data_IF_885543984994
#
_entry.id   IF_885543984994
#
_cell.length_a   1.000
_cell.length_b   1.000
_cell.length_c   1.000
_cell.angle_alpha   90.00
_cell.angle_beta   90.00
_cell.angle_gamma   90.00
#
_symmetry.space_group_name_H-M   'P 1'
#
loop_
_entity.id
_entity.type
_entity.pdbx_description
1 polymer ?
#
# COMPACT_ATOMS: atom_id res chain seq x y z
N UNK A 1 18.31 26.54 17.35
CA UNK A 1 17.42 26.80 15.70
C UNK A 1 16.61 25.05 16.08
N UNK A 2 15.32 25.01 16.29
CA UNK A 2 14.66 23.89 16.33
C UNK A 2 13.86 23.57 17.65
N UNK A 3 14.43 24.66 18.72
CA UNK A 3 13.23 23.98 19.74
C UNK A 3 11.88 24.25 20.09
N UNK A 4 11.21 23.16 20.38
CA UNK A 4 9.93 23.09 21.03
C UNK A 4 9.39 23.97 21.97
N UNK A 5 8.29 24.44 21.91
CA UNK A 5 7.69 25.02 22.97
C UNK A 5 6.71 24.02 23.87
N UNK A 6 7.60 24.01 25.05
CA UNK A 6 6.83 22.51 25.95
C UNK A 6 5.65 22.90 26.43
N UNK A 7 4.92 24.06 26.58
CA UNK A 7 3.17 24.22 26.63
C UNK A 7 2.39 23.20 25.22
N UNK A 8 2.94 23.05 24.41
CA UNK A 8 2.63 21.91 23.54
C UNK A 8 2.03 20.87 24.20
N UNK A 9 3.02 20.01 25.05
CA UNK A 9 2.45 19.10 25.86
C UNK A 9 1.44 19.12 26.73
N UNK A 10 0.50 20.23 26.41
CA UNK A 10 -0.44 20.06 27.62
C UNK A 10 -1.71 20.27 27.24
N UNK A 11 -1.54 19.84 24.92
CA UNK A 11 -2.81 19.74 24.66
C UNK A 11 -2.89 18.05 24.67
N UNK A 12 -4.14 17.79 24.36
CA UNK A 12 -4.72 16.16 24.05
C UNK A 12 -4.10 15.74 23.05
N UNK A 13 -3.39 14.72 22.86
CA UNK A 13 -2.86 13.81 21.47
C UNK A 13 -3.91 13.45 20.75
N UNK A 14 -3.76 13.32 19.60
CA UNK A 14 -4.40 13.31 18.27
C UNK A 14 -4.64 11.74 18.62
N UNK A 15 -3.54 11.45 18.85
CA UNK A 15 -3.55 9.65 18.75
C UNK A 15 -1.87 8.98 19.25
N UNK A 16 -1.61 7.83 19.55
CA UNK A 16 -0.58 7.43 20.55
C UNK A 16 -0.95 5.75 20.10
N UNK A 17 0.12 5.07 19.32
CA UNK A 17 0.88 3.92 19.20
C UNK A 17 1.39 3.40 20.41
N UNK A 18 2.32 4.19 21.05
CA UNK A 18 2.84 3.35 22.12
C UNK A 18 2.13 3.67 23.56
N UNK A 19 1.60 4.19 23.59
CA UNK A 19 0.85 4.29 25.05
C UNK A 19 -0.42 4.21 24.57
N UNK A 20 -1.00 3.11 24.93
CA UNK A 20 -2.80 2.91 24.83
C UNK A 20 -3.70 3.27 25.99
N UNK A 21 -3.14 3.82 26.98
CA UNK A 21 -3.90 4.15 28.23
C UNK A 21 -4.23 5.90 27.70
N UNK A 22 -2.92 6.22 27.01
CA UNK A 22 -3.01 7.75 26.98
C UNK A 22 -4.48 8.50 26.48
N UNK A 23 -4.89 9.63 26.68
CA UNK A 23 -6.03 10.07 26.31
C UNK A 23 -5.72 10.29 25.37
N UNK A 24 -6.55 10.46 24.38
CA UNK A 24 -6.53 10.84 22.72
C UNK A 24 -8.04 10.90 21.93
N UNK A 25 -7.69 11.86 20.69
CA UNK A 25 -8.73 12.21 19.83
C UNK A 25 -9.09 11.29 18.88
N UNK A 26 -8.76 10.24 18.50
CA UNK A 26 -8.47 8.78 17.81
C UNK A 26 -7.84 8.18 18.11
N UNK A 27 -8.66 6.48 17.94
CA UNK A 27 -7.95 5.73 18.51
C UNK A 27 -6.81 4.99 17.50
N UNK A 28 -7.22 5.62 16.42
CA UNK A 28 -6.22 4.54 15.22
C UNK A 28 -5.56 5.90 14.38
N UNK A 29 -4.54 5.87 13.74
CA UNK A 29 -4.09 6.43 12.62
C UNK A 29 -3.29 5.96 11.64
N UNK A 30 -2.38 5.95 10.61
CA UNK A 30 -2.41 5.51 9.60
C UNK A 30 -1.35 6.78 9.18
N UNK A 31 -0.16 5.88 8.44
CA UNK A 31 0.52 6.44 6.87
C UNK A 31 -0.28 6.28 5.68
N UNK A 32 -0.29 6.93 4.71
CA UNK A 32 -1.04 6.52 3.56
C UNK A 32 -0.29 5.09 2.95
N UNK A 33 -0.75 5.31 1.63
CA UNK A 33 -0.37 3.89 1.13
C UNK A 33 0.75 3.78 0.16
N UNK A 34 1.71 2.65 0.31
CA UNK A 34 3.47 2.90 -0.11
C UNK A 34 3.46 1.85 -1.08
N UNK A 35 2.96 2.01 -2.32
CA UNK A 35 3.13 1.12 -3.61
C UNK A 35 4.96 0.58 -4.24
N UNK A 36 5.77 1.41 -3.56
CA UNK A 36 7.23 1.79 -4.12
C UNK A 36 7.26 1.11 -5.47
N UNK A 37 6.10 1.48 -6.18
CA UNK A 37 5.87 0.78 -7.82
C UNK A 37 4.64 1.59 -8.19
N UNK A 38 4.83 3.12 -8.01
CA UNK A 38 3.34 4.27 -8.50
C UNK A 38 3.14 4.21 -10.21
N UNK A 39 3.98 3.79 -10.99
CA UNK A 39 4.33 3.27 -12.38
C UNK A 39 3.49 2.59 -13.03
N UNK A 40 3.20 1.29 -11.83
CA UNK A 40 2.51 -0.15 -12.21
C UNK A 40 1.45 0.09 -11.27
N UNK A 41 1.62 0.87 -10.45
CA UNK A 41 0.19 0.41 -9.45
C UNK A 41 -0.87 1.74 -9.51
N UNK A 42 -0.05 2.87 -9.75
CA UNK A 42 -1.37 4.05 -10.05
C UNK A 42 -1.55 4.20 -11.24
N UNK A 43 -3.03 5.05 -11.94
CA UNK A 43 -3.13 5.76 -13.16
C UNK A 43 -4.22 6.57 -13.11
N UNK A 44 -4.77 7.14 -13.71
CA UNK A 44 -5.76 8.35 -13.85
C UNK A 44 -6.92 7.07 -14.79
N UNK A 45 -6.45 6.03 -15.69
CA UNK A 45 -7.18 5.38 -16.68
C UNK A 45 -7.39 3.62 -15.83
N UNK A 46 -8.59 3.58 -15.57
CA UNK A 46 -8.60 2.28 -15.08
C UNK A 46 -8.47 0.72 -15.87
N UNK A 47 -8.64 1.23 -17.75
CA UNK A 47 -8.21 0.09 -18.24
C UNK A 47 -6.66 0.15 -18.46
N UNK A 48 -5.97 1.30 -18.02
CA UNK A 48 -4.50 1.43 -18.92
C UNK A 48 -3.54 1.07 -17.71
N UNK A 49 -4.27 0.88 -16.09
CA UNK A 49 -3.56 0.21 -14.92
C UNK A 49 -4.08 -0.82 -14.84
N UNK A 50 -5.39 -1.90 -15.26
CA UNK A 50 -5.73 -2.91 -15.22
C UNK A 50 -4.29 -3.69 -16.60
N UNK A 51 -4.41 -2.84 -17.66
CA UNK A 51 -3.45 -3.85 -18.20
C UNK A 51 -2.23 -3.80 -18.09
N UNK A 52 -1.15 -2.52 -16.97
CA UNK A 52 0.31 -2.56 -16.97
C UNK A 52 0.19 -3.53 -15.62
N UNK A 53 -1.14 -3.71 -14.80
CA UNK A 53 -0.90 -4.60 -13.66
C UNK A 53 -0.46 -6.06 -14.11
N UNK A 54 -1.94 -6.50 -15.21
CA UNK A 54 -1.97 -7.46 -15.45
C UNK A 54 -0.29 -8.19 -16.35
N UNK A 55 0.30 -7.09 -16.88
CA UNK A 55 1.70 -7.38 -17.33
C UNK A 55 2.54 -7.45 -16.82
N UNK A 56 2.79 -6.76 -15.79
CA UNK A 56 3.76 -6.75 -14.45
C UNK A 56 3.33 -8.10 -13.69
N UNK A 57 2.06 -8.41 -13.96
CA UNK A 57 1.87 -9.66 -12.84
C UNK A 57 1.85 -11.01 -13.85
N UNK A 58 2.31 -10.91 -14.85
CA UNK A 58 2.60 -11.75 -16.07
C UNK A 58 3.85 -12.28 -15.95
N UNK A 59 4.82 -11.10 -16.10
CA UNK A 59 6.17 -10.81 -15.95
C UNK A 59 6.72 -11.33 -14.94
N UNK A 60 6.12 -11.04 -13.72
CA UNK A 60 6.46 -11.56 -11.97
C UNK A 60 6.42 -13.64 -12.45
N UNK A 61 5.14 -13.54 -12.58
CA UNK A 61 4.80 -14.85 -12.83
C UNK A 61 5.92 -16.29 -13.57
N UNK A 62 6.04 -15.29 -15.05
CA UNK A 62 6.88 -15.96 -15.84
C UNK A 62 8.76 -16.02 -15.17
N UNK A 63 9.27 -15.11 -14.43
CA UNK A 63 10.32 -14.87 -13.58
C UNK A 63 9.97 -16.72 -12.55
N UNK A 64 9.23 -16.47 -11.99
CA UNK A 64 8.90 -17.67 -10.99
C UNK A 64 9.09 -18.90 -11.52
N UNK A 65 7.89 -19.31 -12.70
CA UNK A 65 8.39 -20.32 -13.40
C UNK A 65 9.62 -20.80 -14.01
N UNK A 66 10.52 -19.78 -14.16
CA UNK A 66 11.58 -19.97 -15.08
C UNK A 66 12.68 -20.25 -13.94
N UNK A 67 12.56 -19.35 -12.49
CA UNK A 67 13.30 -20.07 -11.14
C UNK A 67 12.80 -21.44 -11.06
N UNK A 68 11.67 -22.02 -10.63
CA UNK A 68 10.90 -23.24 -10.47
C UNK A 68 11.78 -23.88 -11.12
N UNK A 69 11.59 -23.89 -12.40
CA UNK A 69 12.45 -24.83 -13.73
C UNK A 69 13.95 -25.04 -13.51
N UNK A 70 14.49 -23.97 -13.36
CA UNK A 70 16.12 -24.06 -13.32
C UNK A 70 16.65 -24.93 -12.09
N UNK A 71 15.69 -24.67 -10.92
CA UNK A 71 15.80 -25.08 -9.78
C UNK A 71 15.91 -26.63 -9.15
N UNK A 72 14.88 -27.33 -10.25
CA UNK A 72 13.88 -28.57 -10.25
C UNK A 72 14.67 -29.41 -9.53
N UNK A 73 15.70 -29.64 -10.61
CA UNK A 73 16.94 -30.67 -9.85
C UNK A 73 18.19 -30.43 -9.36
N UNK A 74 17.85 -29.06 -8.26
CA UNK A 74 18.87 -28.82 -7.47
C UNK A 74 19.14 -28.18 -6.30
N UNK A 75 19.88 -28.76 -5.61
CA UNK A 75 20.20 -29.20 -4.00
C UNK A 75 19.68 -26.76 -3.32
N UNK A 76 19.43 -26.73 -2.39
CA UNK A 76 19.84 -25.43 -2.06
C UNK A 76 20.83 -24.43 -2.36
N UNK A 77 22.09 -25.38 -2.09
CA UNK A 77 23.37 -24.56 -2.18
C UNK A 77 24.23 -24.52 -3.16
N UNK A 78 23.07 -25.34 -4.90
CA UNK A 78 23.42 -25.20 -6.02
C UNK A 78 22.16 -23.92 -7.01
N UNK A 79 21.69 -23.74 -5.82
CA UNK A 79 20.59 -22.76 -6.49
C UNK A 79 21.17 -21.05 -6.83
N UNK A 80 21.02 -20.73 -8.08
CA UNK A 80 21.39 -18.95 -8.00
C UNK A 80 20.78 -17.92 -6.54
N UNK A 81 21.80 -17.00 -6.60
CA UNK A 81 20.58 -15.84 -5.94
C UNK A 81 19.70 -15.42 -6.72
N UNK A 82 18.29 -14.66 -5.76
CA UNK A 82 17.17 -14.04 -6.97
C UNK A 82 17.87 -12.97 -7.43
N UNK A 83 18.51 -12.48 -6.89
CA UNK A 83 19.48 -11.17 -7.57
C UNK A 83 20.07 -11.50 -8.77
N UNK A 84 20.99 -12.35 -9.04
CA UNK A 84 21.66 -13.20 -10.32
C UNK A 84 20.70 -13.68 -11.57
N UNK A 85 19.57 -14.03 -10.57
CA UNK A 85 18.48 -15.14 -11.30
C UNK A 85 17.97 -14.24 -12.51
N UNK A 86 17.34 -13.07 -11.71
CA UNK A 86 16.07 -12.56 -12.34
C UNK A 86 16.48 -11.35 -13.87
N UNK A 87 15.63 -11.05 -14.38
CA UNK A 87 15.68 -9.83 -15.74
C UNK A 87 15.09 -8.82 -14.34
N UNK A 88 15.66 -7.58 -14.69
CA UNK A 88 16.05 -6.80 -13.75
C UNK A 88 15.54 -5.56 -14.66
N UNK A 89 14.78 -6.12 -16.31
CA UNK A 89 14.13 -4.68 -16.95
C UNK A 89 13.15 -3.88 -15.99
N UNK A 90 13.32 -2.78 -16.11
CA UNK A 90 12.92 -1.87 -15.08
C UNK A 90 11.01 -1.25 -16.16
N UNK A 91 11.28 -1.96 -17.39
CA UNK A 91 9.98 -1.41 -18.09
C UNK A 91 9.35 -2.93 -17.61
N UNK A 92 9.46 -3.66 -17.50
CA UNK A 92 8.74 -5.02 -16.73
C UNK A 92 8.41 -4.99 -15.61
N UNK A 93 8.59 -4.57 -14.40
CA UNK A 93 8.86 -4.90 -13.01
C UNK A 93 9.50 -4.11 -12.72
N UNK A 94 9.05 -3.31 -11.06
CA UNK A 94 9.93 -2.65 -10.18
C UNK A 94 10.02 -3.89 -8.98
N UNK A 95 11.24 -4.23 -9.01
CA UNK A 95 11.31 -5.82 -7.85
C UNK A 95 11.55 -4.97 -6.92
N UNK A 96 11.20 -5.76 -5.56
CA UNK A 96 11.35 -4.89 -4.05
C UNK A 96 11.86 -6.32 -3.20
N UNK A 97 12.37 -6.53 -2.03
CA UNK A 97 12.62 -7.48 -1.45
C UNK A 97 11.58 -8.34 -0.92
N UNK A 98 10.86 -7.84 -1.24
CA UNK A 98 9.19 -8.87 -0.72
C UNK A 98 8.76 -9.54 -1.87
N UNK A 99 8.90 -8.89 -3.26
CA UNK A 99 8.64 -9.43 -4.53
C UNK A 99 9.74 -11.04 -5.06
N UNK A 100 11.01 -10.32 -4.42
CA UNK A 100 11.86 -11.32 -4.61
C UNK A 100 12.53 -12.41 -3.75
N UNK A 101 11.48 -12.38 -2.35
CA UNK A 101 11.80 -13.52 -1.32
C UNK A 101 10.26 -13.84 -1.89
N UNK A 102 8.99 -13.75 -2.17
CA UNK A 102 7.68 -14.24 -2.60
C UNK A 102 8.31 -15.29 -3.55
N UNK A 103 9.23 -14.36 -4.70
CA UNK A 103 9.34 -15.12 -6.25
C UNK A 103 10.33 -16.76 -5.78
N UNK A 104 11.50 -16.99 -4.78
CA UNK A 104 12.06 -17.58 -4.06
C UNK A 104 10.67 -18.99 -3.73
N UNK A 105 9.86 -18.16 -2.82
CA UNK A 105 9.16 -19.14 -2.32
C UNK A 105 8.20 -19.83 -3.31
N UNK A 106 8.14 -19.82 -4.97
CA UNK A 106 7.23 -19.73 -5.94
C UNK A 106 5.84 -19.64 -5.82
N UNK A 107 5.88 -18.33 -5.44
CA UNK A 107 4.37 -17.88 -4.90
C UNK A 107 3.77 -17.27 -6.51
N UNK A 108 2.92 -17.09 -6.90
CA UNK A 108 2.57 -16.80 -8.12
C UNK A 108 0.98 -15.62 -7.53
N UNK A 109 1.36 -14.78 -8.79
CA UNK A 109 0.21 -14.23 -8.09
C UNK A 109 -1.19 -13.87 -9.37
N UNK A 110 -2.31 -13.34 -9.12
CA UNK A 110 -3.63 -13.51 -9.49
C UNK A 110 -3.67 -11.69 -9.71
N UNK A 111 -4.36 -11.27 -10.85
CA UNK A 111 -5.15 -9.92 -10.47
C UNK A 111 -6.41 -10.14 -10.39
N UNK A 112 -6.54 -9.21 -9.78
CA UNK A 112 -8.24 -9.02 -9.22
C UNK A 112 -9.27 -7.99 -8.98
N UNK A 113 -10.11 -8.25 -9.55
CA UNK A 113 -10.52 -6.85 -10.19
C UNK A 113 -10.89 -5.97 -8.77
N UNK A 114 -11.45 -6.53 -7.49
CA UNK A 114 -11.99 -5.74 -6.42
C UNK A 114 -10.82 -4.97 -5.60
N UNK A 115 -9.27 -4.95 -6.55
CA UNK A 115 -7.74 -4.90 -5.85
C UNK A 115 -7.82 -3.06 -6.88
N UNK A 116 -9.43 -2.75 -7.84
CA UNK A 116 -9.02 -1.85 -8.32
C UNK A 116 -9.53 -1.01 -7.51
N UNK A 117 -9.33 0.54 -6.90
CA UNK A 117 -10.13 1.46 -5.93
C UNK A 117 -9.29 2.89 -6.08
N UNK A 118 -10.53 3.91 -5.73
CA UNK A 118 -10.17 5.44 -5.43
C UNK A 118 -8.89 5.57 -4.66
N UNK A 119 -7.80 6.46 -5.17
CA UNK A 119 -6.66 6.71 -3.91
C UNK A 119 -6.55 8.31 -4.77
N UNK A 120 -6.01 9.05 -2.84
CA UNK A 120 -5.64 10.35 -3.13
C UNK A 120 -4.57 10.20 -3.42
N UNK A 121 -3.64 10.82 -4.94
CA UNK A 121 -2.44 10.16 -5.08
C UNK A 121 -1.62 11.90 -4.98
N UNK A 122 -2.38 12.81 -4.66
CA UNK A 122 -1.34 14.07 -4.77
C UNK A 122 -2.67 15.03 -4.63
N UNK A 123 -2.72 16.64 -3.54
CA UNK A 123 -3.80 17.07 -2.65
C UNK A 123 -4.94 17.82 -4.48
N UNK A 124 -5.75 16.97 -3.80
CA UNK A 124 -7.15 17.50 -5.15
C UNK A 124 -6.73 16.85 -6.50
N UNK A 125 -5.82 15.37 -6.62
CA UNK A 125 -5.36 14.76 -7.67
C UNK A 125 -5.91 13.45 -7.32
N UNK A 126 -7.18 13.06 -7.81
CA UNK A 126 -7.62 11.54 -7.10
C UNK A 126 -6.90 10.50 -8.77
N UNK A 127 -6.37 9.58 -8.52
CA UNK A 127 -6.27 8.35 -8.95
C UNK A 127 -6.38 6.83 -9.03
N UNK A 128 -6.67 5.81 -9.73
CA UNK A 128 -6.79 4.71 -9.46
C UNK A 128 -5.70 4.04 -9.03
N UNK A 129 -5.77 3.25 -8.18
CA UNK A 129 -4.63 2.26 -7.33
C UNK A 129 -5.05 0.90 -7.39
N UNK A 130 -4.03 -0.07 -7.84
CA UNK A 130 -4.13 -1.39 -7.48
C UNK A 130 -3.47 -1.69 -6.62
N UNK A 131 -4.70 -1.34 -5.56
CA UNK A 131 -4.50 -1.87 -3.93
C UNK A 131 -4.65 -3.34 -3.46
N UNK A 132 -3.57 -3.72 -3.11
CA UNK A 132 -3.35 -5.21 -2.83
C UNK A 132 -2.04 -5.98 -2.55
N UNK A 133 -1.90 -5.95 -1.06
CA UNK A 133 -1.33 -6.28 0.24
C UNK A 133 0.21 -6.47 -0.35
N UNK A 134 0.22 -8.02 -1.31
CA UNK A 134 0.97 -8.92 -1.63
C UNK A 134 2.10 -7.90 -2.73
N UNK A 135 1.43 -7.06 -3.48
CA UNK A 135 2.07 -6.01 -4.79
C UNK A 135 2.30 -4.52 -4.19
N UNK A 136 1.93 -4.29 -2.96
CA UNK A 136 2.14 -2.65 -2.43
C UNK A 136 3.59 -2.92 -0.64
N UNK A 137 4.45 -1.82 -0.83
CA UNK A 137 5.80 -2.54 -0.08
C UNK A 137 4.71 -2.04 1.17
N UNK A 138 4.03 -1.31 1.45
CA UNK A 138 3.31 -0.84 2.53
C UNK A 138 1.97 -0.58 2.96
N UNK A 139 1.26 -1.35 2.98
CA UNK A 139 -0.45 -1.04 3.00
C UNK A 139 -1.10 -0.47 4.51
N UNK A 140 0.08 0.04 5.28
CA UNK A 140 -0.23 0.44 6.85
C UNK A 140 -1.68 -0.38 7.68
N UNK A 141 -2.39 0.68 8.16
CA UNK A 141 -3.23 0.63 8.59
C UNK A 141 -4.28 0.57 7.30
N UNK A 142 -4.41 0.66 6.37
CA UNK A 142 -5.11 1.00 5.14
C UNK A 142 -6.36 0.30 5.19
N UNK A 143 -6.21 -1.11 5.25
CA UNK A 143 -7.13 -2.39 5.17
C UNK A 143 -7.99 -2.19 6.46
N UNK A 144 -7.97 -1.61 7.83
CA UNK A 144 -8.94 -1.31 8.60
C UNK A 144 -9.95 0.52 8.75
N UNK A 145 -9.17 0.85 7.44
CA UNK A 145 -9.59 2.16 7.58
C UNK A 145 -10.48 2.36 6.31
N UNK A 146 -9.99 1.40 4.95
CA UNK A 146 -10.71 1.03 3.53
C UNK A 146 -10.62 -0.51 3.33
N UNK A 147 -11.34 -1.04 4.31
CA UNK A 147 -11.06 -2.68 4.00
C UNK A 147 -11.40 -3.32 2.73
N UNK A 148 -12.52 -2.81 1.45
CA UNK A 148 -12.98 -2.59 0.53
C UNK A 148 -12.84 -1.63 -0.54
N UNK A 149 -13.17 -1.87 -1.93
CA UNK A 149 -13.61 -0.32 -2.72
C UNK A 149 -14.58 0.26 -2.50
N UNK A 150 -15.72 -0.17 -1.48
CA UNK A 150 -17.12 0.59 -1.43
C UNK A 150 -17.14 1.18 -0.25
N UNK A 151 -15.92 0.66 0.85
CA UNK A 151 -16.32 1.66 2.16
C UNK A 151 -15.85 2.93 2.20
N UNK A 152 -16.75 3.23 2.76
CA UNK A 152 -16.96 4.91 3.26
C UNK A 152 -16.23 5.73 4.19
N UNK A 153 -15.08 6.93 3.94
CA UNK A 153 -14.48 6.77 5.05
C UNK A 153 -13.98 8.44 4.91
N UNK A 154 -14.28 9.08 5.97
CA UNK A 154 -13.16 10.47 5.79
C UNK A 154 -12.09 10.14 6.58
N UNK A 155 -11.25 10.57 6.04
CA UNK A 155 -9.71 11.01 6.83
C UNK A 155 -9.45 12.54 6.59
N UNK A 156 -8.57 12.84 8.31
CA UNK A 156 -7.70 13.50 8.26
C UNK A 156 -6.27 13.18 8.06
N UNK A 157 -6.22 14.30 6.55
CA UNK A 157 -4.82 13.78 6.28
C UNK A 157 -3.28 15.28 6.90
N UNK A 158 -2.66 14.82 7.36
CA UNK A 158 -1.66 16.06 7.73
C UNK A 158 -0.40 15.82 7.15
N UNK A 159 0.27 16.90 7.11
CA UNK A 159 1.86 16.70 6.67
C UNK A 159 2.77 16.08 7.57
N UNK A 160 3.45 15.16 7.44
CA UNK A 160 4.02 14.02 8.22
C UNK A 160 5.20 15.45 9.22
N UNK A 161 5.63 14.48 10.31
CA UNK A 161 6.62 15.49 11.32
C UNK A 161 8.12 15.68 10.81
N UNK A 162 8.51 15.76 9.40
CA UNK A 162 9.52 15.93 9.04
C UNK A 162 10.39 16.82 9.18
N UNK A 163 11.20 17.52 8.68
CA UNK A 163 11.81 18.88 8.73
C UNK A 163 12.06 19.48 7.41
N UNK A 164 11.23 19.30 6.76
CA UNK A 164 11.11 19.06 5.58
C UNK A 164 11.79 21.09 4.71
N UNK A 165 11.67 22.23 6.18
CA UNK A 165 11.92 23.23 5.33
C UNK A 165 10.14 23.65 4.72
N UNK A 166 9.45 23.04 5.27
CA UNK A 166 7.72 23.34 4.57
C UNK A 166 6.89 23.17 6.17
N UNK A 167 5.71 24.51 5.52
CA UNK A 167 4.61 24.45 6.37
C UNK A 167 3.68 23.79 6.55
N UNK A 168 3.10 23.62 7.69
CA UNK A 168 1.82 22.39 8.31
C UNK A 168 0.85 22.76 6.94
N UNK A 169 0.51 21.40 6.49
CA UNK A 169 -0.91 21.49 6.02
C UNK A 169 -1.54 20.27 6.43
N UNK A 170 -3.24 20.59 6.19
CA UNK A 170 -4.16 19.36 6.05
C UNK A 170 -4.89 19.48 5.10
N UNK A 171 -5.32 18.17 4.76
CA UNK A 171 -6.62 17.64 3.52
C UNK A 171 -7.76 16.66 4.04
N UNK A 172 -8.67 17.02 3.84
CA UNK A 172 -9.85 15.69 4.29
C UNK A 172 -9.54 14.88 3.15
N UNK A 173 -9.96 13.76 2.92
CA UNK A 173 -10.45 12.77 1.88
C UNK A 173 -11.21 11.25 2.22
N UNK A 174 -11.97 11.10 1.22
CA UNK A 174 -12.63 9.76 1.33
C UNK A 174 -12.19 8.71 0.30
N UNK A 175 -11.23 8.71 0.18
CA UNK A 175 -10.15 7.82 -1.00
C UNK A 175 -9.44 7.16 -0.35
N UNK A 176 -8.17 6.23 -0.19
CA UNK A 176 -7.26 6.14 0.31
C UNK A 176 -6.15 6.96 -0.28
N UNK A 177 -5.52 7.39 0.80
CA UNK A 177 -4.37 8.74 0.76
C UNK A 177 -2.92 7.84 0.32
N UNK A 178 -2.06 8.06 -1.32
CA UNK A 178 -1.01 7.90 -1.18
C UNK A 178 0.16 8.51 0.22
N UNK A 179 1.13 8.11 0.02
CA UNK A 179 2.06 8.52 1.52
C UNK A 179 2.52 9.60 1.26
N UNK A 180 2.70 9.84 0.18
CA UNK A 180 3.38 11.51 -0.31
C UNK A 180 1.82 12.37 -1.10
N UNK A 181 0.78 11.97 -0.33
CA UNK A 181 -0.21 12.91 -1.04
C UNK A 181 0.34 14.39 0.04
N UNK A 182 0.65 14.02 1.17
CA UNK A 182 1.36 15.02 2.17
C UNK A 182 2.96 15.00 2.14
N UNK A 183 3.28 16.37 2.34
CA UNK A 183 4.80 15.87 2.49
C UNK A 183 5.27 15.59 4.13
N UNK A 184 6.44 14.89 3.69
CA UNK A 184 7.30 14.64 5.29
C UNK A 184 6.94 12.73 5.39
N UNK A 185 5.90 12.47 4.60
CA UNK A 185 5.26 11.05 4.55
C UNK A 185 3.60 11.32 5.49
N UNK A 186 3.00 11.87 5.20
CA UNK A 186 1.87 11.96 5.97
C UNK A 186 1.13 11.29 7.09
N UNK A 187 0.06 11.56 7.68
CA UNK A 187 -0.26 10.97 8.56
C UNK A 187 -2.13 11.47 8.61
N UNK A 188 -2.53 9.99 8.42
CA UNK A 188 -4.16 9.96 8.16
C UNK A 188 -4.78 9.66 9.93
N UNK A 189 -5.66 10.44 9.89
CA UNK A 189 -6.82 10.18 11.12
C UNK A 189 -8.37 10.07 10.33
N UNK A 190 -8.46 8.55 10.72
CA UNK A 190 -9.81 8.40 10.50
C UNK A 190 -11.16 8.69 11.02
N UNK A 191 -12.47 8.80 10.61
CA UNK A 191 -13.39 9.09 11.22
C UNK A 191 -13.88 7.63 11.83
N UNK A 192 -13.92 6.04 10.85
CA UNK A 192 -14.25 5.14 10.95
C UNK A 192 -12.93 4.02 10.95
N UNK A 193 -13.15 2.87 12.38
CA UNK A 193 -12.28 2.33 12.00
C UNK A 193 -13.04 0.92 11.93
N UNK A 194 -13.09 0.26 10.76
CA UNK A 194 -13.59 -1.09 10.56
C UNK A 194 -12.91 -2.61 11.11
N UNK A 195 -13.69 -3.17 11.72
CA UNK A 195 -13.64 -4.17 12.07
C UNK A 195 -13.26 -5.63 11.41
N UNK A 196 -12.02 -6.03 12.02
CA UNK A 196 -11.72 -7.16 10.55
C UNK A 196 -13.29 -8.58 10.43
N UNK A 197 -14.10 -8.03 9.66
CA UNK A 197 -15.55 -9.05 8.90
C UNK A 197 -14.67 -9.53 8.18
N UNK A 198 -15.30 -10.86 8.15
CA UNK A 198 -14.90 -11.90 7.12
C UNK A 198 -14.86 -11.72 5.70
N UNK A 199 -13.87 -11.63 5.02
CA UNK A 199 -13.58 -11.76 3.19
C UNK A 199 -14.72 -12.28 2.68
N UNK A 200 -16.05 -11.55 2.34
CA UNK A 200 -17.04 -12.05 1.25
C UNK A 200 -16.51 -12.56 0.54
N UNK A 201 -16.03 -14.03 0.03
CA UNK A 201 -16.08 -14.66 -0.41
C UNK A 201 -17.27 -15.15 -1.92
N UNK A 202 -17.25 -13.97 -2.92
CA UNK A 202 -18.00 -14.18 -3.52
C UNK A 202 -17.79 -15.20 -4.22
N UNK A 203 -18.34 -16.12 -4.33
CA UNK A 203 -18.45 -17.44 -4.74
C UNK A 203 -20.19 -17.18 -5.46
N UNK A 204 -20.24 -17.60 -6.50
CA UNK A 204 -21.30 -17.58 -7.48
C UNK A 204 -22.45 -18.71 -7.15
N UNK A 205 -23.33 -18.46 -6.37
CA UNK A 205 -24.42 -18.88 -6.75
C UNK A 205 -25.51 -18.63 -7.20
N UNK A 206 -25.70 -19.16 -8.58
CA UNK A 206 -26.76 -19.22 -9.60
C UNK A 206 -27.36 -20.28 -8.45
N UNK A 207 -28.70 -20.16 -7.83
CA UNK A 207 -29.62 -20.79 -7.63
C UNK A 207 -31.23 -20.17 -8.55
N UNK A 208 -31.29 -20.67 -9.55
CA UNK A 208 -33.02 -20.61 -10.17
C UNK A 208 -33.88 -20.05 -10.16
#
# INVERSE_FOLDING_TARGET
MGQRDDSFAEFISLGDKKDKDAVTVFENYSRGLETNRDAWCYNSSKSELTTNVNRMIDFYNSEVRRYQLFCANKTKDEQPSIDEFINTDTTKISWNRSLKADLGKGKLFNFRELSIVSSMYRPFSKQIVYFNPNLNAYVNQIPRIFPNAEAKNQVIYLSGSGNSGKEFSALVTDAIPDLNMQHSGGQGFPEYIYEAGNQIDSTAQHST
#
